data_IF_172784511934
#
_entry.id   IF_172784511934
#
_cell.length_a   1.000
_cell.length_b   1.000
_cell.length_c   1.000
_cell.angle_alpha   90.00
_cell.angle_beta   90.00
_cell.angle_gamma   90.00
#
_symmetry.space_group_name_H-M   'P 1'
#
loop_
_entity.id
_entity.type
_entity.pdbx_description
1 polymer ?
#
# COMPACT_ATOMS: atom_id res chain seq x y z
N UNK A 1 -16.48 2.46 3.45
CA UNK A 1 -14.87 2.05 3.74
C UNK A 1 -14.03 1.50 3.00
N UNK A 2 -12.92 1.93 3.14
CA UNK A 2 -11.82 1.36 2.07
C UNK A 2 -11.03 0.60 2.65
N UNK A 3 -11.03 -0.82 1.81
CA UNK A 3 -9.97 -1.75 2.51
C UNK A 3 -8.46 -1.89 2.47
N UNK A 4 -7.74 -2.29 3.10
CA UNK A 4 -6.90 -2.36 3.28
C UNK A 4 -5.56 -2.02 2.63
N UNK A 5 -5.89 -2.88 1.10
CA UNK A 5 -4.74 -2.73 -0.17
C UNK A 5 -5.46 -1.27 -0.54
N UNK A 6 -6.75 -0.51 -0.62
CA UNK A 6 -6.36 0.86 -0.82
C UNK A 6 -6.05 1.91 -0.24
N UNK A 7 -6.00 1.96 1.31
CA UNK A 7 -5.35 2.28 2.04
C UNK A 7 -3.87 2.13 2.11
N UNK A 8 -3.20 1.16 1.90
CA UNK A 8 -1.51 0.82 1.24
C UNK A 8 -1.52 1.65 0.21
N UNK A 9 -2.25 1.29 -0.92
CA UNK A 9 -1.68 1.97 -2.04
C UNK A 9 -2.19 3.75 -1.89
N UNK A 10 -3.00 4.04 -0.81
CA UNK A 10 -3.12 5.87 -1.11
C UNK A 10 -1.71 6.23 -0.31
N UNK A 11 -1.47 5.67 0.97
CA UNK A 11 0.23 5.82 1.57
C UNK A 11 0.95 5.54 0.31
N UNK A 12 1.16 4.60 -0.20
CA UNK A 12 2.64 4.72 -0.37
C UNK A 12 2.66 5.70 -1.98
N UNK A 13 1.05 6.27 -2.43
CA UNK A 13 1.12 7.55 -3.15
C UNK A 13 1.42 8.75 -2.65
N UNK A 14 1.02 8.61 -1.76
CA UNK A 14 1.74 9.76 -0.51
C UNK A 14 2.82 10.12 0.17
N UNK A 15 3.57 9.13 -0.84
CA UNK A 15 5.10 9.33 -0.42
C UNK A 15 5.45 8.18 0.86
N UNK A 16 4.45 7.54 1.35
CA UNK A 16 5.49 6.67 2.31
C UNK A 16 5.97 5.47 1.75
N UNK A 17 6.95 5.37 2.58
CA UNK A 17 8.05 4.01 2.59
C UNK A 17 7.12 2.54 3.09
N UNK A 18 6.89 1.85 2.77
CA UNK A 18 7.10 0.03 3.45
C UNK A 18 7.00 0.16 4.82
N UNK A 19 7.59 0.86 5.77
CA UNK A 19 7.96 0.49 6.92
C UNK A 19 6.95 1.38 7.72
N UNK A 20 7.18 2.94 6.86
CA UNK A 20 6.30 3.95 7.10
C UNK A 20 4.87 3.76 7.42
N UNK A 21 4.31 3.03 6.38
CA UNK A 21 3.07 2.36 6.32
C UNK A 21 2.72 1.99 7.91
N UNK A 22 3.13 0.77 8.19
CA UNK A 22 2.87 0.04 9.63
C UNK A 22 2.64 1.05 10.83
N UNK A 23 3.37 2.16 11.20
CA UNK A 23 4.00 3.13 11.70
C UNK A 23 2.48 3.61 11.83
N UNK A 24 2.15 4.31 10.54
CA UNK A 24 1.19 5.04 9.89
C UNK A 24 -0.06 4.51 10.49
N UNK A 25 -0.26 3.06 10.08
CA UNK A 25 -1.80 2.31 10.18
C UNK A 25 -1.83 1.97 11.62
N UNK A 26 -0.75 2.28 12.97
CA UNK A 26 -0.87 1.90 14.38
C UNK A 26 -0.89 3.22 14.37
N UNK A 27 -0.84 4.50 14.40
CA UNK A 27 -1.01 5.68 14.87
C UNK A 27 -2.83 6.02 14.61
N UNK A 28 -3.26 5.65 13.50
CA UNK A 28 -4.73 5.75 12.65
C UNK A 28 -5.37 4.76 13.51
N UNK A 29 -4.73 3.37 14.27
CA UNK A 29 -5.86 2.79 15.08
C UNK A 29 -6.16 1.98 14.19
N UNK A 30 -5.86 2.03 12.45
CA UNK A 30 -6.09 0.92 11.08
C UNK A 30 -5.27 0.00 11.34
N UNK A 31 -6.27 -1.49 11.23
CA UNK A 31 -6.09 -2.76 11.45
C UNK A 31 -6.57 -3.37 9.94
N UNK A 32 -5.44 -4.18 9.60
CA UNK A 32 -4.20 -4.77 9.85
C UNK A 32 -3.02 -4.03 9.89
N UNK A 33 -2.32 -4.00 10.82
CA UNK A 33 -1.26 -3.28 11.01
C UNK A 33 0.37 -3.80 11.09
N UNK A 34 0.18 -5.07 10.99
CA UNK A 34 1.77 -5.66 11.12
C UNK A 34 2.16 -5.59 10.14
N UNK A 35 4.00 -5.13 10.08
CA UNK A 35 4.35 -4.93 8.72
C UNK A 35 4.71 -6.39 7.93
N UNK A 36 4.47 -7.56 8.60
CA UNK A 36 4.87 -9.07 7.81
C UNK A 36 3.49 -8.83 7.04
N UNK A 37 2.26 -8.61 7.38
CA UNK A 37 0.77 -8.57 6.61
C UNK A 37 0.74 -7.64 5.34
N UNK A 38 1.25 -6.03 5.75
CA UNK A 38 1.88 -5.05 4.85
C UNK A 38 2.66 -5.35 3.51
N UNK A 39 4.07 -6.17 4.18
CA UNK A 39 4.47 -6.64 3.16
C UNK A 39 4.24 -7.80 2.19
N UNK A 40 3.45 -8.82 2.86
CA UNK A 40 2.75 -9.40 1.69
C UNK A 40 1.76 -9.10 0.74
N UNK A 41 0.42 -7.91 1.12
CA UNK A 41 -0.18 -7.26 0.60
C UNK A 41 0.31 -6.76 -0.49
N UNK A 42 1.67 -6.03 -0.17
CA UNK A 42 2.09 -5.02 -1.00
C UNK A 42 2.50 -6.05 -2.32
N UNK A 43 3.38 -6.82 -1.88
CA UNK A 43 4.31 -7.66 -2.60
C UNK A 43 3.02 -8.63 -3.55
N UNK A 44 1.75 -8.80 -2.75
CA UNK A 44 0.68 -9.32 -3.95
C UNK A 44 -0.02 -8.53 -4.71
N UNK A 45 0.25 -7.20 -4.52
CA UNK A 45 -0.30 -6.16 -5.58
C UNK A 45 1.13 -5.73 -6.19
N UNK A 46 1.96 -6.11 -6.22
CA UNK A 46 2.92 -5.87 -7.43
C UNK A 46 2.96 -6.77 -8.22
N UNK A 47 2.76 -8.11 -7.83
CA UNK A 47 2.45 -9.03 -8.99
C UNK A 47 1.46 -9.12 -9.68
N UNK A 48 0.19 -8.79 -8.96
CA UNK A 48 -1.16 -8.63 -9.93
C UNK A 48 -1.33 -6.98 -10.61
N UNK A 49 -0.40 -6.28 -10.40
CA UNK A 49 -0.06 -5.19 -11.13
C UNK A 49 0.76 -5.29 -12.05
N UNK A 50 1.78 -6.08 -11.84
CA UNK A 50 3.31 -6.36 -12.51
C UNK A 50 4.34 -5.16 -12.54
N UNK A 51 4.08 -4.61 -11.45
CA UNK A 51 5.34 -3.87 -11.06
C UNK A 51 6.25 -3.98 -10.50
N UNK A 52 7.33 -3.25 -10.08
CA UNK A 52 8.54 -3.87 -10.33
C UNK A 52 8.80 -3.38 -8.58
N UNK A 53 8.60 -1.93 -8.68
CA UNK A 53 9.04 -1.01 -7.29
C UNK A 53 7.66 -0.51 -6.98
N UNK A 54 7.85 -0.36 -6.12
CA UNK A 54 6.47 0.16 -4.85
C UNK A 54 6.34 2.13 -5.52
N UNK A 55 7.25 2.60 -6.05
CA UNK A 55 7.09 3.77 -7.18
C UNK A 55 5.98 3.35 -8.31
N UNK A 56 6.82 2.28 -9.14
CA UNK A 56 5.63 1.99 -9.82
C UNK A 56 4.38 1.46 -9.82
N UNK A 57 4.26 1.00 -8.44
CA UNK A 57 3.18 0.07 -8.13
C UNK A 57 1.98 1.42 -8.06
N UNK A 58 2.78 2.26 -7.41
CA UNK A 58 1.81 3.33 -7.23
C UNK A 58 0.87 4.97 -8.56
N UNK A 59 2.36 4.61 -9.63
CA UNK A 59 1.77 4.74 -10.35
C UNK A 59 0.88 4.27 -10.98
N UNK A 60 0.89 2.97 -11.40
CA UNK A 60 0.15 2.42 -11.89
C UNK A 60 -1.80 2.55 -11.47
N UNK A 61 -1.82 2.31 -10.48
CA UNK A 61 -3.12 1.74 -9.34
C UNK A 61 -3.64 3.60 -9.94
N UNK A 62 -2.73 4.66 -9.66
CA UNK A 62 -3.15 6.16 -9.64
C UNK A 62 -3.58 6.09 -11.53
N UNK A 63 -2.90 5.52 -12.36
CA UNK A 63 -3.47 5.78 -13.69
C UNK A 63 -4.79 5.08 -13.79
N UNK A 64 -4.60 4.20 -13.53
CA UNK A 64 -5.90 3.34 -13.54
C UNK A 64 -7.14 3.79 -12.32
N UNK A 65 -7.04 4.82 -12.32
CA UNK A 65 -7.90 5.70 -11.06
C UNK A 65 -8.42 4.90 -9.80
N UNK A 66 -7.76 4.11 -8.80
CA UNK A 66 -8.12 3.07 -8.29
C UNK A 66 -7.75 3.92 -6.63
N UNK A 67 -6.97 4.87 -6.88
CA UNK A 67 -6.71 5.88 -5.62
C UNK A 67 -6.89 7.28 -6.05
#
# INVERSE_FOLDING_TARGET
>A
MKDTDQLILEALAGGLEQKEIHLHFKKMGITPNSVSLIEKRIKAMKEEYRANTLFQLALIVKRKGLI
#
